data_IF_540070189387
#
_entry.id   IF_540070189387
#
_cell.length_a   1.000
_cell.length_b   1.000
_cell.length_c   1.000
_cell.angle_alpha   90.00
_cell.angle_beta   90.00
_cell.angle_gamma   90.00
#
_symmetry.space_group_name_H-M   'P 1'
#
loop_
_entity.id
_entity.type
_entity.pdbx_description
1 polymer ?
#
# COMPACT_ATOMS: atom_id res chain seq x y z
N UNK A 1 -37.03 -38.97 -0.79
CA UNK A 1 -35.98 -39.40 -1.86
C UNK A 1 -35.26 -38.77 -2.18
N UNK A 2 -34.19 -38.02 -1.73
CA UNK A 2 -33.43 -36.97 -2.18
C UNK A 2 -32.37 -37.52 -2.84
N UNK A 3 -32.06 -37.55 -4.33
CA UNK A 3 -30.82 -37.69 -5.08
C UNK A 3 -30.07 -36.77 -5.19
N UNK A 4 -28.73 -37.07 -4.20
CA UNK A 4 -27.63 -36.08 -4.80
C UNK A 4 -26.24 -36.38 -5.10
N UNK A 5 -27.00 -35.66 -6.41
CA UNK A 5 -25.60 -35.95 -7.70
C UNK A 5 -24.08 -35.03 -7.38
N UNK A 6 -23.36 -35.88 -6.90
CA UNK A 6 -22.36 -35.79 -6.04
C UNK A 6 -21.25 -35.60 -7.96
N UNK A 7 -20.96 -34.19 -7.73
CA UNK A 7 -19.85 -34.09 -8.96
C UNK A 7 -18.69 -34.24 -9.01
N UNK A 8 -18.55 -35.56 -9.15
CA UNK A 8 -16.99 -35.82 -9.45
C UNK A 8 -16.03 -35.11 -10.37
N UNK A 9 -15.59 -34.00 -10.21
CA UNK A 9 -14.44 -33.46 -11.25
C UNK A 9 -13.26 -34.48 -11.10
N UNK A 10 -12.69 -34.65 -12.41
CA UNK A 10 -11.53 -35.43 -12.43
C UNK A 10 -10.07 -35.28 -12.23
N UNK A 11 -9.52 -35.40 -11.55
CA UNK A 11 -8.24 -35.04 -10.97
C UNK A 11 -7.00 -34.77 -12.12
N UNK A 12 -7.02 -35.84 -12.70
CA UNK A 12 -6.01 -35.16 -13.69
C UNK A 12 -6.58 -34.22 -14.65
N UNK A 13 -7.68 -33.48 -14.98
CA UNK A 13 -7.66 -32.29 -15.90
C UNK A 13 -7.11 -30.96 -15.01
N UNK A 14 -7.38 -31.30 -13.95
CA UNK A 14 -7.16 -29.94 -13.10
C UNK A 14 -5.27 -29.96 -12.98
N UNK A 15 -4.75 -31.10 -12.72
CA UNK A 15 -3.39 -31.16 -12.69
C UNK A 15 -2.99 -30.45 -14.07
N UNK A 16 -2.95 -31.05 -14.98
CA UNK A 16 -2.78 -30.57 -16.63
C UNK A 16 -2.96 -29.17 -16.85
N UNK A 17 -4.16 -28.73 -16.21
CA UNK A 17 -4.08 -26.79 -16.57
C UNK A 17 -3.28 -26.38 -15.83
N UNK A 18 -2.74 -26.70 -14.48
CA UNK A 18 -1.86 -26.28 -13.73
C UNK A 18 -0.42 -26.41 -14.19
N UNK A 19 -0.21 -26.93 -14.59
CA UNK A 19 1.37 -27.21 -15.67
C UNK A 19 1.25 -26.49 -16.83
N UNK A 20 0.07 -26.39 -17.97
CA UNK A 20 0.02 -25.19 -18.45
C UNK A 20 0.04 -23.87 -18.11
N UNK A 21 -0.26 -23.48 -17.00
CA UNK A 21 -0.14 -22.75 -16.70
C UNK A 21 1.06 -22.10 -16.03
N UNK A 22 1.95 -22.86 -15.26
CA UNK A 22 3.29 -22.95 -15.06
C UNK A 22 4.68 -23.07 -16.20
N UNK A 23 3.93 -23.25 -17.36
CA UNK A 23 5.05 -23.18 -18.28
C UNK A 23 4.38 -21.90 -19.28
N UNK A 24 3.58 -21.45 -18.77
CA UNK A 24 3.10 -20.15 -19.51
C UNK A 24 3.65 -19.17 -18.87
N UNK A 25 3.40 -18.49 -17.73
CA UNK A 25 4.40 -17.91 -16.77
C UNK A 25 5.69 -17.95 -16.98
N UNK A 26 6.92 -19.16 -17.19
CA UNK A 26 7.98 -19.27 -17.27
C UNK A 26 8.55 -18.91 -18.61
N UNK A 27 7.42 -18.73 -19.80
CA UNK A 27 7.84 -17.93 -21.14
C UNK A 27 7.89 -16.47 -21.08
N UNK A 28 7.04 -16.07 -20.27
CA UNK A 28 7.25 -14.78 -19.78
C UNK A 28 8.02 -14.31 -19.15
N UNK A 29 8.44 -15.01 -17.83
CA UNK A 29 9.53 -14.20 -17.42
C UNK A 29 10.76 -14.38 -18.30
N UNK A 30 11.12 -15.05 -19.13
CA UNK A 30 12.27 -15.52 -20.05
C UNK A 30 12.38 -14.42 -20.95
N UNK A 31 11.23 -13.94 -21.68
CA UNK A 31 11.14 -13.14 -22.48
C UNK A 31 11.16 -11.62 -21.37
N UNK A 32 11.28 -10.66 -20.35
CA UNK A 32 11.45 -10.15 -19.60
C UNK A 32 13.15 -9.99 -19.52
N UNK A 33 13.29 -11.40 -19.24
CA UNK A 33 15.20 -11.43 -19.01
C UNK A 33 15.55 -10.86 -20.53
N UNK A 34 15.00 -11.35 -21.26
CA UNK A 34 15.76 -11.00 -22.78
C UNK A 34 15.94 -9.36 -23.74
N UNK A 35 15.10 -8.96 -22.49
CA UNK A 35 14.94 -7.25 -22.89
C UNK A 35 15.68 -6.58 -22.00
N UNK A 36 16.12 -7.44 -20.70
CA UNK A 36 17.39 -5.93 -20.41
C UNK A 36 18.96 -6.43 -20.40
N UNK A 37 19.37 -7.57 -21.58
CA UNK A 37 20.41 -6.84 -22.05
C UNK A 37 21.00 -6.43 -23.05
N UNK A 38 20.12 -5.87 -23.16
CA UNK A 38 20.34 -4.95 -25.03
C UNK A 38 20.77 -3.25 -24.58
N UNK A 39 20.85 -2.57 -23.48
CA UNK A 39 21.69 -1.41 -23.04
C UNK A 39 22.78 -1.40 -22.52
N UNK A 40 23.21 -1.82 -23.13
CA UNK A 40 25.10 -1.04 -22.73
C UNK A 40 26.02 -0.95 -24.23
N UNK A 41 26.15 0.07 -24.51
CA UNK A 41 27.05 0.33 -25.70
C UNK A 41 27.09 1.51 -25.94
N UNK A 42 27.66 3.03 -25.65
CA UNK A 42 27.60 4.01 -26.52
C UNK A 42 28.89 5.17 -25.84
N UNK A 43 30.21 5.01 -26.73
CA UNK A 43 30.97 5.39 -26.44
C UNK A 43 31.01 6.93 -25.74
N UNK A 44 31.99 7.42 -24.97
CA UNK A 44 32.92 8.73 -24.89
C UNK A 44 32.78 9.57 -25.74
N UNK A 45 32.58 10.82 -25.79
CA UNK A 45 33.13 12.14 -26.39
C UNK A 45 33.25 13.69 -25.43
N UNK A 46 34.05 13.89 -24.90
CA UNK A 46 34.49 15.40 -23.69
C UNK A 46 34.53 16.19 -25.20
N UNK A 47 33.85 17.59 -25.26
CA UNK A 47 34.58 18.36 -24.35
C UNK A 47 34.31 19.32 -24.20
N UNK A 48 35.03 21.00 -23.91
CA UNK A 48 35.46 21.65 -22.46
C UNK A 48 35.06 22.19 -21.79
N UNK A 49 35.43 22.33 -20.39
CA UNK A 49 35.52 23.27 -19.24
C UNK A 49 35.16 24.87 -19.48
N UNK A 50 34.39 25.02 -18.72
CA UNK A 50 33.97 26.60 -18.35
C UNK A 50 33.60 26.70 -17.00
N UNK A 51 34.35 26.93 -16.11
CA UNK A 51 34.17 27.36 -14.41
C UNK A 51 32.68 28.42 -14.56
N UNK A 52 31.82 27.77 -14.03
CA UNK A 52 30.92 29.23 -13.11
C UNK A 52 30.39 28.31 -12.15
N UNK A 53 31.10 28.50 -10.68
CA UNK A 53 30.76 28.10 -9.86
C UNK A 53 29.04 28.89 -9.04
N UNK A 54 28.44 27.67 -9.64
CA UNK A 54 26.84 27.89 -8.94
C UNK A 54 26.55 27.34 -7.55
N UNK A 55 27.42 27.58 -6.14
CA UNK A 55 26.97 26.79 -5.34
C UNK A 55 25.77 27.10 -5.15
N UNK A 56 24.64 26.28 -5.22
CA UNK A 56 23.64 25.49 -5.13
C UNK A 56 23.38 24.73 -3.58
N UNK A 57 23.58 25.81 -3.02
CA UNK A 57 23.29 24.23 -1.71
C UNK A 57 22.03 23.98 -1.31
N UNK A 58 21.48 23.09 -2.37
CA UNK A 58 20.65 21.94 -2.21
C UNK A 58 20.18 20.90 -1.10
N UNK A 59 20.03 21.73 0.04
CA UNK A 59 19.88 20.54 1.01
C UNK A 59 19.09 19.49 0.97
N UNK A 60 18.99 18.77 0.22
CA UNK A 60 18.44 17.79 0.08
C UNK A 60 17.67 17.04 1.58
N UNK A 61 16.96 17.44 2.04
CA UNK A 61 16.51 17.18 3.27
C UNK A 61 15.61 15.39 3.55
N UNK A 62 16.21 14.79 3.05
CA UNK A 62 16.24 13.45 2.66
C UNK A 62 14.62 12.94 4.02
N UNK A 63 13.76 12.62 3.00
CA UNK A 63 12.21 12.19 3.77
C UNK A 63 12.61 11.23 4.35
N UNK A 64 12.46 11.48 5.95
CA UNK A 64 13.08 9.83 6.49
C UNK A 64 11.69 9.52 6.46
N UNK A 65 11.27 8.02 5.97
CA UNK A 65 10.92 7.07 5.83
C UNK A 65 10.54 5.95 6.90
N UNK A 66 11.33 6.11 8.04
CA UNK A 66 11.32 5.51 9.36
C UNK A 66 10.07 5.64 10.19
N UNK A 67 9.48 4.27 9.91
CA UNK A 67 8.19 4.26 11.15
C UNK A 67 8.99 4.19 12.66
N UNK A 68 8.51 5.24 13.28
CA UNK A 68 8.91 5.84 15.22
C UNK A 68 7.37 6.31 15.48
N UNK A 69 8.35 6.32 17.12
CA UNK A 69 6.87 6.54 17.94
C UNK A 69 6.59 7.71 17.34
N UNK A 70 5.13 8.27 17.95
CA UNK A 70 4.63 9.81 18.37
C UNK A 70 3.28 9.79 17.63
N UNK A 71 2.92 10.76 16.80
CA UNK A 71 1.46 11.27 16.56
C UNK A 71 2.06 11.83 15.27
N UNK A 72 1.13 11.05 14.09
CA UNK A 72 1.08 11.39 12.64
C UNK A 72 -0.11 11.54 12.44
N UNK A 73 -0.24 12.35 11.26
CA UNK A 73 -1.20 12.38 10.47
C UNK A 73 -2.02 10.89 9.82
N UNK A 74 -3.47 10.92 9.60
CA UNK A 74 -4.06 9.63 9.34
C UNK A 74 -5.02 10.36 7.96
N UNK A 75 -5.49 9.85 7.20
CA UNK A 75 -6.46 10.38 5.90
C UNK A 75 -7.02 9.55 5.54
N UNK A 76 -8.90 9.58 4.93
CA UNK A 76 -9.22 8.76 4.36
C UNK A 76 -9.74 9.61 2.99
N UNK A 77 -9.50 9.66 2.14
CA UNK A 77 -9.74 10.60 1.36
C UNK A 77 -11.51 11.04 1.38
N UNK A 78 -11.96 9.99 1.03
CA UNK A 78 -14.03 10.34 1.13
C UNK A 78 -14.22 11.50 2.63
N UNK A 79 -13.54 11.06 3.49
CA UNK A 79 -13.50 12.57 4.88
C UNK A 79 -13.19 13.59 4.29
N UNK A 80 -11.12 13.38 4.20
CA UNK A 80 -10.71 14.97 3.81
C UNK A 80 -9.90 14.86 3.55
N UNK A 81 -8.57 15.40 2.51
CA UNK A 81 -7.44 15.61 2.15
C UNK A 81 -6.74 16.76 3.59
N UNK A 82 -7.80 17.68 3.15
CA UNK A 82 -7.02 18.87 3.68
C UNK A 82 -6.99 18.54 5.33
N UNK A 83 -7.93 17.95 5.73
CA UNK A 83 -7.97 18.05 7.39
C UNK A 83 -7.92 17.03 8.05
N UNK A 84 -6.23 16.46 8.09
CA UNK A 84 -6.28 15.33 8.66
C UNK A 84 -6.89 14.68 9.80
N UNK A 85 -7.14 13.52 10.15
CA UNK A 85 -6.99 12.83 11.71
C UNK A 85 -5.81 12.39 12.14
N UNK A 86 -5.61 11.92 12.94
CA UNK A 86 -4.03 11.66 13.84
C UNK A 86 -4.08 10.12 14.36
N UNK A 87 -3.49 9.68 14.27
CA UNK A 87 -2.63 8.25 14.72
C UNK A 87 -1.78 8.88 15.71
N UNK A 88 -1.74 7.75 17.23
CA UNK A 88 -0.70 7.57 17.80
C UNK A 88 0.13 6.39 18.04
N UNK A 89 1.08 6.54 17.52
CA UNK A 89 2.33 4.94 17.52
C UNK A 89 3.25 4.52 19.04
N UNK A 90 2.98 4.05 19.19
CA UNK A 90 4.33 3.67 20.80
C UNK A 90 4.59 2.35 20.54
N UNK A 91 5.73 2.19 21.02
CA UNK A 91 6.72 0.82 20.83
C UNK A 91 5.74 -0.41 21.61
N UNK A 92 5.72 -1.13 20.84
CA UNK A 92 5.59 -2.67 21.35
C UNK A 92 6.15 -3.37 21.44
N UNK A 93 6.33 -4.88 21.93
CA UNK A 93 7.30 -6.27 21.87
C UNK A 93 7.46 -6.57 20.52
N UNK A 94 9.04 -7.28 20.33
CA UNK A 94 9.27 -7.54 19.00
C UNK A 94 9.30 -6.83 18.05
N UNK A 95 9.89 -5.70 18.30
CA UNK A 95 10.38 -4.61 17.05
C UNK A 95 8.79 -3.84 16.42
N UNK A 96 7.49 -4.83 16.92
CA UNK A 96 6.50 -4.36 17.20
C UNK A 96 5.98 -2.12 17.36
N UNK A 97 5.04 -1.79 16.75
CA UNK A 97 4.48 -0.35 17.05
C UNK A 97 2.76 -0.64 17.54
N UNK A 98 2.48 -0.56 18.36
CA UNK A 98 1.00 -0.35 18.63
C UNK A 98 0.78 1.34 17.79
N UNK A 99 -0.44 1.18 16.98
CA UNK A 99 -1.18 2.28 16.41
C UNK A 99 -2.57 2.09 16.96
N UNK A 100 -3.11 3.69 16.88
CA UNK A 100 -4.59 3.68 16.98
C UNK A 100 -4.87 4.94 16.68
N UNK A 101 -5.86 5.30 16.31
CA UNK A 101 -6.60 6.87 16.03
C UNK A 101 -7.71 6.71 14.99
N UNK A 102 -7.63 7.71 14.38
CA UNK A 102 -8.65 8.16 13.30
C UNK A 102 -9.13 9.13 12.56
N UNK A 103 -9.72 9.64 11.84
CA UNK A 103 -10.04 10.43 11.27
C UNK A 103 -11.79 10.98 11.32
N UNK A 104 -12.12 12.15 11.66
CA UNK A 104 -13.63 12.17 11.81
C UNK A 104 -13.99 13.56 10.87
N UNK A 105 -15.15 13.39 10.13
CA UNK A 105 -15.61 14.68 9.07
C UNK A 105 -16.13 15.95 10.36
N UNK A 106 -15.55 17.35 10.14
CA UNK A 106 -15.96 18.06 10.91
C UNK A 106 -17.49 18.68 10.49
N UNK A 107 -18.47 17.98 9.73
CA UNK A 107 -19.79 18.44 8.78
C UNK A 107 -20.61 17.63 8.84
N UNK A 108 -19.98 15.76 9.40
CA UNK A 108 -21.20 15.08 9.28
C UNK A 108 -20.78 14.23 10.15
N UNK A 109 -21.18 12.67 10.28
CA UNK A 109 -21.06 11.78 10.96
C UNK A 109 -19.85 10.54 10.55
N UNK A 110 -19.32 11.10 9.34
CA UNK A 110 -17.98 10.00 8.35
C UNK A 110 -17.12 9.80 9.92
N UNK A 111 -16.36 8.53 9.35
CA UNK A 111 -15.51 8.78 9.62
C UNK A 111 -14.68 7.59 9.84
N UNK A 112 -13.18 7.37 9.87
CA UNK A 112 -12.40 6.04 9.88
C UNK A 112 -11.40 5.92 11.06
N UNK A 113 -11.62 4.68 11.11
CA UNK A 113 -10.51 4.66 12.57
C UNK A 113 -9.48 3.00 12.20
N UNK A 114 -8.27 3.25 12.78
CA UNK A 114 -7.73 2.18 12.86
C UNK A 114 -6.69 2.04 14.64
N UNK A 115 -6.94 0.56 14.19
CA UNK A 115 -6.65 0.28 15.47
C UNK A 115 -5.99 -1.33 15.61
N UNK A 116 -4.07 -1.75 16.24
CA UNK A 116 -3.52 -2.70 15.44
C UNK A 116 -2.14 -2.25 16.18
N UNK A 117 -1.14 -3.59 15.82
CA UNK A 117 0.07 -3.73 15.41
C UNK A 117 1.00 -3.23 14.04
N UNK A 118 1.40 -2.31 14.21
CA UNK A 118 2.82 -2.14 12.61
C UNK A 118 3.73 -2.34 13.08
N UNK A 119 4.79 -2.58 11.63
CA UNK A 119 5.73 -2.79 11.64
C UNK A 119 6.36 -2.40 10.62
N UNK A 120 7.34 -2.01 10.44
CA UNK A 120 8.13 -1.27 9.14
C UNK A 120 9.08 -2.91 8.77
N UNK A 121 8.72 -3.41 7.58
CA UNK A 121 8.87 -4.40 6.93
C UNK A 121 10.37 -4.21 5.94
N UNK A 122 9.76 -3.09 5.12
CA UNK A 122 11.21 -2.42 4.40
C UNK A 122 11.69 -0.95 4.55
N UNK A 123 12.09 -0.63 3.65
CA UNK A 123 12.59 1.06 3.21
C UNK A 123 10.57 1.80 2.82
N UNK A 124 10.58 0.41 1.86
CA UNK A 124 8.53 1.40 1.37
C UNK A 124 7.50 0.65 2.38
N UNK A 125 7.63 -0.31 2.88
CA UNK A 125 6.94 -0.93 3.65
C UNK A 125 6.46 -1.35 4.57
N UNK A 126 5.31 -0.81 5.21
CA UNK A 126 4.74 -1.53 6.69
C UNK A 126 3.72 -2.43 6.60
N UNK A 127 3.85 -3.61 7.43
CA UNK A 127 3.09 -4.52 7.76
C UNK A 127 1.98 -3.87 9.11
N UNK A 128 0.81 -3.53 8.80
CA UNK A 128 -0.06 -3.35 9.91
C UNK A 128 -0.94 -5.04 10.36
N UNK A 129 -1.41 -5.68 11.58
CA UNK A 129 -2.43 -6.46 11.96
C UNK A 129 -3.42 -5.78 13.29
N UNK A 130 -4.10 -5.90 12.85
CA UNK A 130 -5.44 -5.15 13.32
C UNK A 130 -6.97 -4.55 12.94
N UNK A 131 -7.50 -3.85 12.93
CA UNK A 131 -8.76 -3.57 11.67
C UNK A 131 -8.41 -2.13 12.02
N UNK A 132 -9.19 -1.68 10.82
CA UNK A 132 -9.49 -0.75 9.70
C UNK A 132 -10.98 -0.50 9.86
N UNK A 133 -11.64 0.22 10.23
CA UNK A 133 -13.23 0.53 10.68
C UNK A 133 -13.82 1.86 9.76
N UNK A 134 -14.71 2.15 8.71
CA UNK A 134 -14.70 3.10 8.44
C UNK A 134 -16.29 3.38 7.73
N UNK A 135 -16.74 4.69 7.91
CA UNK A 135 -18.24 5.02 7.81
C UNK A 135 -18.28 6.28 7.18
N UNK A 136 -19.01 5.93 5.37
CA UNK A 136 -18.92 6.84 4.73
C UNK A 136 -20.25 7.28 4.53
N UNK A 137 -20.94 8.19 4.88
CA UNK A 137 -22.62 8.12 4.23
C UNK A 137 -22.55 7.93 2.83
N UNK A 138 -21.48 8.10 2.10
CA UNK A 138 -21.86 8.00 0.51
C UNK A 138 -21.73 6.78 -0.54
N UNK A 139 -21.02 6.00 0.52
CA UNK A 139 -20.49 4.81 0.30
C UNK A 139 -21.10 3.77 1.07
N UNK A 140 -21.11 2.82 0.39
CA UNK A 140 -21.67 1.15 1.19
C UNK A 140 -22.94 1.51 1.79
N UNK A 141 -23.53 2.18 1.40
CA UNK A 141 -25.00 2.37 1.72
C UNK A 141 -24.98 3.44 3.05
N UNK A 142 -23.57 4.17 3.40
CA UNK A 142 -23.43 4.60 5.28
C UNK A 142 -23.19 3.28 5.97
N UNK A 143 -22.72 2.65 5.55
CA UNK A 143 -22.75 1.15 6.51
C UNK A 143 -21.58 0.60 6.84
N UNK A 144 -20.64 0.56 7.58
CA UNK A 144 -19.51 0.15 8.15
C UNK A 144 -18.49 -0.46 7.30
N UNK A 145 -17.36 0.10 6.61
CA UNK A 145 -17.01 -0.91 6.09
C UNK A 145 -15.84 -1.09 7.09
N UNK A 146 -15.13 -2.46 6.82
CA UNK A 146 -13.80 -3.07 7.77
C UNK A 146 -13.28 -3.75 7.35
N UNK A 147 -12.40 -3.62 7.31
CA UNK A 147 -10.50 -4.09 6.76
C UNK A 147 -9.91 -4.86 8.17
N UNK A 148 -9.85 -5.87 8.25
CA UNK A 148 -9.40 -6.73 9.08
C UNK A 148 -8.09 -7.37 8.95
N UNK A 149 -7.19 -7.89 10.03
CA UNK A 149 -5.88 -8.65 9.70
C UNK A 149 -4.94 -8.08 9.52
N UNK A 150 -4.15 -9.22 8.38
CA UNK A 150 -2.67 -8.81 7.98
C UNK A 150 -2.98 -7.80 6.98
N UNK A 151 -2.34 -5.96 6.78
CA UNK A 151 -2.89 -5.66 5.80
C UNK A 151 -1.17 -4.82 5.36
N UNK A 152 -1.02 -4.34 4.00
CA UNK A 152 0.26 -3.76 3.98
C UNK A 152 0.31 -2.02 3.85
N UNK A 153 1.03 -1.54 3.95
CA UNK A 153 0.71 -0.14 3.76
C UNK A 153 2.41 0.36 3.07
N UNK A 154 2.17 0.97 1.89
CA UNK A 154 3.06 1.35 1.03
C UNK A 154 3.79 2.98 0.56
N UNK A 155 4.34 3.21 0.69
CA UNK A 155 4.81 4.20 0.07
C UNK A 155 5.63 4.03 -1.43
N UNK A 156 5.77 4.63 -2.46
CA UNK A 156 6.27 4.88 -3.89
C UNK A 156 6.51 6.39 -3.64
N UNK A 157 8.11 6.79 -4.85
CA UNK A 157 8.66 7.83 -5.41
C UNK A 157 8.48 8.50 -4.34
N UNK A 158 8.05 9.56 -4.07
CA UNK A 158 8.32 11.21 -3.95
C UNK A 158 7.16 11.48 -2.67
N UNK A 159 6.66 10.38 -2.80
CA UNK A 159 5.04 10.44 -1.50
C UNK A 159 5.77 10.69 -0.35
N UNK A 160 4.79 11.33 0.88
CA UNK A 160 5.26 11.81 2.42
C UNK A 160 4.14 10.67 2.95
N UNK A 161 3.76 9.96 2.56
CA UNK A 161 3.08 8.65 3.61
C UNK A 161 2.98 7.40 2.98
N UNK A 162 2.81 6.29 3.33
CA UNK A 162 2.26 5.02 3.48
C UNK A 162 0.99 5.00 2.91
N UNK A 163 0.54 4.18 1.79
CA UNK A 163 -0.70 3.95 1.13
C UNK A 163 -0.90 2.64 1.64
N UNK A 164 -2.42 2.10 2.55
CA UNK A 164 -2.71 1.18 2.44
C UNK A 164 -3.23 0.81 1.11
N UNK A 165 -2.60 -0.89 0.60
CA UNK A 165 -2.85 -1.79 -0.93
C UNK A 165 -3.64 -2.33 -1.15
N UNK A 166 -4.52 -2.60 0.27
CA UNK A 166 -6.29 -3.22 -0.12
C UNK A 166 -7.23 -1.98 0.37
N UNK A 167 -6.52 -1.14 -1.20
CA UNK A 167 -7.52 -0.57 -1.81
C UNK A 167 -8.90 -0.77 -2.16
N UNK A 168 -9.57 -1.67 -2.34
CA UNK A 168 -10.83 -2.01 -2.57
C UNK A 168 -12.15 -1.48 -1.68
N UNK A 169 -13.27 -0.43 -1.48
CA UNK A 169 -13.95 -0.05 -1.13
C UNK A 169 -15.31 -1.28 -1.17
N UNK A 170 -15.73 -1.38 0.45
CA UNK A 170 -16.66 -2.72 0.89
C UNK A 170 -18.01 -2.66 0.00
N UNK A 171 -18.16 -1.54 -0.45
CA UNK A 171 -19.43 -1.54 -1.82
C UNK A 171 -18.96 -1.91 -3.19
N UNK A 172 -17.88 -2.27 -3.33
CA UNK A 172 -17.19 -2.98 -4.65
C UNK A 172 -16.61 -2.04 -5.59
N UNK A 173 -17.08 -2.65 -7.16
CA UNK A 173 -16.70 -1.73 -8.17
C UNK A 173 -16.03 -1.82 -8.27
N UNK A 174 -15.91 -0.36 -8.39
CA UNK A 174 -14.48 0.65 -9.15
C UNK A 174 -14.36 1.31 -8.28
N UNK A 175 -15.01 1.93 -6.70
CA UNK A 175 -14.57 2.83 -5.91
C UNK A 175 -13.21 2.42 -4.96
N UNK A 176 -12.37 3.42 -4.53
CA UNK A 176 -11.10 3.09 -4.35
C UNK A 176 -11.00 3.63 -2.96
N UNK A 177 -10.75 2.89 -2.14
CA UNK A 177 -10.28 3.55 -0.30
C UNK A 177 -8.81 4.06 -0.82
N UNK A 178 -8.46 5.36 -0.39
CA UNK A 178 -6.83 5.60 -0.53
C UNK A 178 -7.02 6.02 1.40
N UNK A 179 -6.46 5.38 1.74
CA UNK A 179 -6.13 5.34 3.74
C UNK A 179 -4.67 5.93 3.59
N UNK A 180 -4.30 6.94 4.09
CA UNK A 180 -2.64 6.98 4.31
C UNK A 180 -2.59 7.49 5.90
N UNK A 181 -1.05 6.91 6.40
CA UNK A 181 -0.66 7.71 7.02
C UNK A 181 1.06 8.28 6.24
N UNK A 182 1.16 9.16 7.68
CA UNK A 182 2.25 10.31 6.82
C UNK A 182 3.58 10.02 8.17
N UNK A 183 4.29 10.64 7.41
CA UNK A 183 6.10 10.22 8.08
C UNK A 183 5.86 11.42 8.92
N UNK A 184 5.24 12.26 9.20
CA UNK A 184 4.96 13.90 9.70
C UNK A 184 3.40 14.16 10.76
#
# INVERSE_FOLDING_TARGET
>A
MILIFGSCGNPDVEIVKLKNQTVNLQKQVDSLKGVFKSNDTLKTSNPPVLDSEIKSTASSTKVQRKLSPGTRNFTLHWISWDNPGKVTILPAEGGWFSIEGGQENQKNTDYITIKGLIKQISETELLFKGEIKSVVTTNNNGEPCIKSGSKIFKTTQNRQYWRLQDMINCEGGMLTDYIDIYFK
#
